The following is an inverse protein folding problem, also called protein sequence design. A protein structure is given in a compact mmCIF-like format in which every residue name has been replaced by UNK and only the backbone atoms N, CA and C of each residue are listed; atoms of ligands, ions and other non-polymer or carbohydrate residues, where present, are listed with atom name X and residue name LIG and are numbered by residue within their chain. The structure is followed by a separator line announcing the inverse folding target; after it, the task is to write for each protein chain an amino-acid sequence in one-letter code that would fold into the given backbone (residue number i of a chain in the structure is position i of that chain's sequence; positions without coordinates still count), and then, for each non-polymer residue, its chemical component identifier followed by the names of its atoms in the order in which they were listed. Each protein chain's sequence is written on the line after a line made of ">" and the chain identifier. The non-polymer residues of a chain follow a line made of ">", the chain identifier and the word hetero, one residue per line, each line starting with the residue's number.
data_IF_659695813175
#
_entry.id   IF_659695813175
#
_cell.length_a   1.000
_cell.length_b   1.000
_cell.length_c   1.000
_cell.angle_alpha   90.00
_cell.angle_beta   90.00
_cell.angle_gamma   90.00
#
_symmetry.space_group_name_H-M   'P 1'
#
loop_
_entity.id
_entity.type
_entity.pdbx_description
1 polymer ?
#
# COMPACT_ATOMS: atom_id res chain seq x y z
N UNK A 1 -6.17 -22.64 12.40
CA UNK A 1 -6.31 -21.01 12.52
C UNK A 1 -5.94 -20.72 14.04
N UNK A 2 -4.74 -20.15 14.15
CA UNK A 2 -3.91 -20.20 15.11
C UNK A 2 -4.63 -18.78 16.44
N UNK A 3 -4.84 -19.14 17.55
CA UNK A 3 -5.00 -18.20 18.69
C UNK A 3 -4.49 -16.47 18.23
N UNK A 4 -3.42 -16.86 17.95
CA UNK A 4 -2.73 -15.76 17.70
C UNK A 4 -3.15 -14.21 16.58
N UNK A 5 -3.73 -14.55 15.33
CA UNK A 5 -4.59 -14.42 14.31
C UNK A 5 -5.96 -13.52 15.27
N UNK A 6 -6.69 -14.72 15.90
CA UNK A 6 -8.07 -14.35 16.44
C UNK A 6 -7.74 -13.20 17.49
N UNK A 7 -6.63 -13.10 18.22
CA UNK A 7 -6.41 -12.13 18.97
C UNK A 7 -6.26 -10.78 18.43
N UNK A 8 -5.36 -10.84 17.48
CA UNK A 8 -4.97 -9.51 16.56
C UNK A 8 -6.23 -8.72 15.91
N UNK A 9 -6.88 -9.51 15.39
CA UNK A 9 -8.86 -9.50 14.88
C UNK A 9 -8.90 -8.43 16.06
N UNK A 10 -9.28 -9.47 16.88
CA UNK A 10 -10.25 -8.53 18.40
C UNK A 10 -9.81 -7.87 18.97
N UNK A 11 -8.11 -7.33 18.99
CA UNK A 11 -7.59 -6.07 18.82
C UNK A 11 -8.09 -5.11 18.54
N UNK A 12 -7.85 -5.05 16.93
CA UNK A 12 -8.53 -3.85 16.23
C UNK A 12 -9.56 -3.64 16.10
N UNK A 13 -11.16 -4.82 16.13
CA UNK A 13 -12.02 -4.42 16.35
C UNK A 13 -12.48 -4.06 17.35
N UNK A 14 -12.19 -3.78 18.26
CA UNK A 14 -12.30 -3.29 19.83
C UNK A 14 -11.91 -2.03 19.90
N UNK A 15 -10.47 -1.24 18.80
CA UNK A 15 -10.76 0.20 18.55
C UNK A 15 -10.95 0.56 17.95
N UNK A 16 -12.11 1.60 17.66
CA UNK A 16 -13.18 2.37 17.00
C UNK A 16 -12.26 3.82 16.76
N UNK A 17 -11.00 4.28 16.46
CA UNK A 17 -10.52 5.72 16.59
C UNK A 17 -9.76 5.18 15.03
N UNK A 18 -9.35 6.61 14.43
CA UNK A 18 -8.30 6.60 13.73
C UNK A 18 -7.17 7.89 14.28
N UNK A 19 -7.31 7.97 15.33
CA UNK A 19 -6.52 9.08 15.92
C UNK A 19 -5.26 8.86 15.31
N UNK A 20 -3.88 9.80 14.94
CA UNK A 20 -2.95 9.55 14.83
C UNK A 20 -1.84 9.00 15.93
N UNK A 21 -1.85 9.30 16.80
CA UNK A 21 -1.29 9.00 17.83
C UNK A 21 -1.38 7.32 18.04
N UNK A 22 -2.49 7.20 17.91
CA UNK A 22 -2.97 5.70 18.13
C UNK A 22 -2.61 4.66 17.09
N UNK A 23 -2.49 5.55 15.67
CA UNK A 23 -1.46 4.37 14.98
C UNK A 23 -0.46 4.23 14.87
N UNK A 24 -0.05 5.87 15.11
CA UNK A 24 1.57 5.77 15.50
C UNK A 24 2.35 4.74 16.65
N UNK A 25 1.24 4.32 17.63
CA UNK A 25 1.40 3.78 18.74
C UNK A 25 1.60 2.30 18.36
N UNK A 26 0.22 1.30 17.35
CA UNK A 26 0.14 0.26 17.32
C UNK A 26 1.07 0.40 16.24
N UNK A 27 1.70 1.38 14.82
CA UNK A 27 2.61 0.98 13.93
C UNK A 27 3.86 0.76 14.66
N UNK A 28 4.22 1.68 15.94
CA UNK A 28 5.64 1.42 16.56
C UNK A 28 5.57 -0.29 17.09
N UNK A 29 4.88 -0.69 17.79
CA UNK A 29 4.40 -1.47 18.22
C UNK A 29 4.63 -2.95 17.07
N UNK A 30 3.81 -2.72 15.79
CA UNK A 30 4.33 -3.86 15.31
C UNK A 30 5.54 -4.11 14.37
N UNK A 31 6.33 -2.46 14.10
CA UNK A 31 7.71 -2.69 14.00
C UNK A 31 8.74 -2.80 15.12
N UNK A 32 8.76 -2.83 16.19
CA UNK A 32 9.33 -3.31 17.18
C UNK A 32 9.52 -4.44 17.29
N UNK A 33 8.32 -5.59 17.21
CA UNK A 33 7.95 -6.80 17.03
C UNK A 33 8.47 -7.84 15.80
N UNK A 34 8.19 -6.94 14.77
CA UNK A 34 8.06 -7.76 13.39
C UNK A 34 9.26 -7.12 12.41
N UNK A 35 9.87 -5.87 12.62
CA UNK A 35 10.60 -5.35 11.99
C UNK A 35 12.00 -6.13 12.10
N UNK A 36 13.10 -6.16 10.81
CA UNK A 36 14.41 -6.33 11.13
C UNK A 36 14.58 -6.55 9.83
N UNK A 37 16.04 -6.45 9.45
CA UNK A 37 16.74 -6.31 7.82
C UNK A 37 16.30 -7.37 7.01
N UNK A 38 15.85 -8.87 7.12
CA UNK A 38 16.19 -9.81 6.70
C UNK A 38 14.85 -9.65 5.36
N UNK A 39 14.93 -10.98 4.51
CA UNK A 39 13.61 -10.79 3.32
C UNK A 39 13.11 -11.21 4.33
N UNK A 40 12.77 -11.84 5.22
CA UNK A 40 11.89 -13.08 6.00
C UNK A 40 11.21 -11.98 6.61
N UNK A 41 11.99 -11.15 7.41
CA UNK A 41 11.18 -9.99 8.35
C UNK A 41 10.11 -8.82 7.43
N UNK A 42 10.69 -8.48 6.45
CA UNK A 42 10.26 -8.10 5.44
C UNK A 42 8.86 -8.46 4.66
N UNK A 43 8.95 -9.73 4.86
CA UNK A 43 7.71 -10.52 3.93
C UNK A 43 6.60 -10.83 5.04
N UNK A 44 7.32 -10.95 6.77
CA UNK A 44 6.55 -11.02 7.45
C UNK A 44 5.24 -9.83 7.88
N UNK A 45 6.30 -8.14 7.80
CA UNK A 45 5.80 -7.11 7.91
C UNK A 45 4.76 -6.70 6.73
N UNK A 46 4.55 -7.35 5.39
CA UNK A 46 3.79 -7.30 4.27
C UNK A 46 2.47 -8.35 4.48
N UNK A 47 2.61 -9.34 5.09
CA UNK A 47 1.65 -10.36 5.62
C UNK A 47 0.88 -9.77 6.50
N UNK A 48 1.52 -8.94 8.07
CA UNK A 48 0.66 -8.27 8.84
C UNK A 48 -0.21 -7.65 8.24
N UNK A 49 0.64 -6.32 7.81
CA UNK A 49 -0.08 -5.29 6.82
C UNK A 49 -1.66 -5.38 6.08
N UNK A 50 -1.47 -6.65 5.55
CA UNK A 50 -2.33 -7.31 4.48
C UNK A 50 -3.58 -8.02 5.37
N UNK A 51 -3.14 -8.38 6.67
CA UNK A 51 -3.95 -9.22 7.44
C UNK A 51 -4.74 -8.21 8.28
N UNK A 52 -4.34 -6.95 8.53
CA UNK A 52 -4.81 -6.11 9.91
C UNK A 52 -5.61 -4.77 8.29
N UNK A 53 -5.19 -4.29 7.53
CA UNK A 53 -6.34 -3.67 6.62
C UNK A 53 -7.34 -3.81 6.39
N UNK A 54 -8.25 -5.16 6.95
CA UNK A 54 -9.18 -5.40 6.35
C UNK A 54 -9.94 -5.42 7.51
N UNK A 55 -9.65 -5.16 8.54
CA UNK A 55 -10.20 -5.99 9.64
C UNK A 55 -10.83 -4.39 10.15
N UNK A 56 -10.35 -3.34 10.32
CA UNK A 56 -10.98 -2.19 10.44
C UNK A 56 -10.36 -0.84 9.65
N UNK A 57 -11.01 0.65 10.08
CA UNK A 57 -10.07 1.86 9.58
C UNK A 57 -8.72 1.97 10.26
N UNK A 58 -8.97 1.62 11.58
CA UNK A 58 -7.16 2.29 12.07
C UNK A 58 -6.21 0.68 12.05
N UNK A 59 -6.99 -0.58 11.91
CA UNK A 59 -5.63 -1.38 11.20
C UNK A 59 -5.24 -0.67 9.59
N UNK A 60 -6.39 -0.38 8.75
CA UNK A 60 -6.05 0.28 7.56
C UNK A 60 -4.86 1.82 7.69
N UNK A 61 -5.23 2.54 8.75
CA UNK A 61 -4.11 3.12 8.81
C UNK A 61 -2.71 2.44 9.47
N UNK A 62 -2.71 1.72 10.33
CA UNK A 62 -1.68 1.11 10.98
C UNK A 62 -0.69 0.27 9.71
N UNK A 63 -2.04 -0.05 8.53
CA UNK A 63 -1.22 -1.20 7.41
C UNK A 63 -0.57 0.08 6.50
N UNK A 64 -0.67 0.98 6.38
CA UNK A 64 -0.45 2.22 4.88
C UNK A 64 1.04 2.56 5.79
N UNK A 65 1.03 2.86 7.23
CA UNK A 65 2.28 3.30 7.79
C UNK A 65 3.11 1.56 8.13
N UNK A 66 2.93 0.79 8.25
CA UNK A 66 3.84 -0.23 7.89
C UNK A 66 4.28 -0.56 6.27
N UNK A 67 3.38 -0.11 5.28
CA UNK A 67 3.89 -0.24 4.09
C UNK A 67 4.59 0.21 3.84
N UNK A 68 4.50 2.01 4.27
CA UNK A 68 5.31 2.81 4.15
C UNK A 68 6.97 2.46 4.21
N UNK A 69 7.12 1.92 5.57
CA UNK A 69 8.12 1.76 6.66
C UNK A 69 8.79 0.30 5.46
N UNK A 70 8.36 -0.46 4.93
CA UNK A 70 8.61 -1.35 3.99
C UNK A 70 9.28 -1.18 3.03
N UNK A 71 8.62 -0.26 2.21
CA UNK A 71 9.51 -0.06 1.12
C UNK A 71 10.72 0.93 1.39
N UNK A 72 10.39 2.05 2.07
CA UNK A 72 12.07 2.55 2.75
C UNK A 72 12.82 1.74 2.87
N UNK A 73 12.92 0.58 3.86
CA UNK A 73 13.53 -0.05 4.22
C UNK A 73 14.31 -1.27 3.14
N UNK A 74 13.17 -0.96 1.84
CA UNK A 74 14.12 -1.36 0.88
C UNK A 74 15.43 -0.54 0.40
N UNK A 75 14.79 1.08 0.28
CA UNK A 75 16.00 1.74 -0.36
C UNK A 75 16.47 2.13 0.93
N UNK A 76 17.08 1.47 1.81
CA UNK A 76 17.99 1.30 2.87
C UNK A 76 17.62 3.46 3.98
N UNK A 77 16.84 3.69 3.75
CA UNK A 77 16.97 5.07 3.94
C UNK A 77 15.65 4.78 5.21
N UNK A 78 16.13 5.41 6.19
CA UNK A 78 15.63 5.54 7.50
C UNK A 78 14.08 6.33 7.21
N UNK A 79 13.30 6.20 7.52
CA UNK A 79 11.73 6.65 8.11
C UNK A 79 11.45 7.23 9.00
N UNK A 80 11.47 8.68 9.12
CA UNK A 80 11.39 9.60 10.11
C UNK A 80 10.03 9.39 10.45
N UNK A 81 9.30 8.32 11.77
CA UNK A 81 7.81 9.05 12.07
C UNK A 81 7.01 7.99 11.28
N UNK A 82 6.14 6.80 11.89
CA UNK A 82 5.02 5.92 11.38
C UNK A 82 4.54 6.81 10.99
N UNK A 83 4.00 7.81 9.35
CA UNK A 83 3.07 8.57 9.10
C UNK A 83 2.27 8.07 7.60
N UNK A 84 1.38 8.58 8.15
CA UNK A 84 0.68 8.85 6.49
C UNK A 84 1.61 9.43 5.67
N UNK A 85 2.06 9.27 4.32
CA UNK A 85 2.74 10.07 2.92
C UNK A 85 1.97 10.29 1.84
N UNK A 86 2.64 10.88 0.89
CA UNK A 86 1.99 11.49 -0.50
C UNK A 86 2.41 10.23 -1.57
N UNK A 87 1.73 9.85 -2.39
CA UNK A 87 2.04 9.11 -2.99
C UNK A 87 3.65 9.32 -3.92
N UNK A 88 3.45 11.06 -4.00
CA UNK A 88 4.76 11.22 -4.57
C UNK A 88 6.01 10.77 -4.14
N UNK A 89 5.92 10.30 -2.98
CA UNK A 89 7.29 10.18 -1.90
C UNK A 89 7.40 8.73 -2.49
N UNK A 90 7.04 7.88 -3.06
CA UNK A 90 7.59 6.30 -4.10
C UNK A 90 8.56 6.91 -4.56
N UNK A 91 9.26 8.10 -5.23
CA UNK A 91 10.29 8.17 -4.92
C UNK A 91 11.53 7.82 -4.93
N UNK A 92 11.23 7.28 -3.58
CA UNK A 92 12.33 6.91 -2.71
C UNK A 92 12.55 5.00 -4.01
N UNK A 93 11.80 4.52 -4.87
CA UNK A 93 11.88 3.26 -5.20
C UNK A 93 12.70 3.64 -5.88
N UNK A 94 13.80 4.47 -6.33
CA UNK A 94 14.93 4.69 -7.21
C UNK A 94 16.22 4.57 -6.59
N UNK A 95 15.96 4.39 -5.09
CA UNK A 95 17.24 4.26 -4.37
C UNK A 95 16.95 3.21 -4.13
N UNK A 96 15.92 1.61 -4.36
CA UNK A 96 15.94 0.75 -4.04
C UNK A 96 17.11 -0.13 -5.14
N UNK A 97 17.77 -0.93 -4.60
CA UNK A 97 19.16 -1.96 -5.59
C UNK A 97 18.64 -3.36 -6.39
N UNK A 98 17.40 -2.67 -7.21
CA UNK A 98 16.39 -4.41 -7.85
C UNK A 98 17.34 -5.09 -7.96
N UNK A 99 18.84 -4.97 -8.97
CA UNK A 99 19.87 -5.96 -9.36
C UNK A 99 20.16 -6.93 -7.98
N UNK A 100 20.40 -6.24 -6.77
CA UNK A 100 20.21 -6.93 -5.68
C UNK A 100 19.56 -7.75 -5.33
N UNK A 101 18.04 -7.14 -5.31
CA UNK A 101 17.16 -8.10 -4.68
C UNK A 101 16.83 -9.94 -5.08
N UNK A 102 16.69 -10.42 -4.36
CA UNK A 102 16.48 -11.70 -4.51
C UNK A 102 14.80 -11.80 -4.82
N UNK A 103 14.24 -12.81 -5.51
CA UNK A 103 12.70 -12.93 -6.12
C UNK A 103 12.08 -12.92 -5.12
N UNK A 104 12.09 -13.28 -4.14
CA UNK A 104 11.19 -13.01 -3.05
C UNK A 104 11.22 -11.37 -2.46
N UNK A 105 12.20 -11.15 -2.35
CA UNK A 105 12.41 -9.49 -2.09
C UNK A 105 12.00 -8.48 -2.92
N UNK A 106 12.05 -9.10 -4.26
CA UNK A 106 11.58 -8.20 -5.43
C UNK A 106 9.90 -8.12 -5.38
N UNK A 107 9.25 -9.57 -5.38
CA UNK A 107 7.83 -9.92 -5.02
C UNK A 107 7.66 -9.31 -3.79
N UNK A 108 8.01 -8.86 -3.07
CA UNK A 108 7.58 -8.60 -1.81
C UNK A 108 7.35 -7.21 -1.84
N UNK A 109 8.65 -6.22 -2.52
CA UNK A 109 8.47 -4.86 -2.57
C UNK A 109 7.16 -4.23 -3.64
N UNK A 110 7.13 -5.32 -4.59
CA UNK A 110 6.38 -5.22 -5.79
C UNK A 110 4.73 -4.97 -5.26
N UNK A 111 4.50 -6.26 -4.74
CA UNK A 111 3.23 -6.27 -3.71
C UNK A 111 2.95 -4.96 -2.88
N UNK A 112 4.28 -4.69 -2.03
CA UNK A 112 4.15 -3.64 -1.02
C UNK A 112 3.25 -2.08 -1.71
N UNK A 113 4.30 -1.64 -2.89
CA UNK A 113 3.67 -1.24 -3.78
C UNK A 113 2.08 -1.16 -3.79
N UNK A 114 2.11 -2.36 -4.40
CA UNK A 114 0.40 -2.29 -5.16
C UNK A 114 -0.80 -2.18 -4.06
N UNK A 115 -0.81 -3.31 -3.26
CA UNK A 115 -1.09 -2.96 -1.70
C UNK A 115 -1.52 -1.18 -1.04
N UNK A 116 -0.05 -0.63 -1.26
CA UNK A 116 -0.66 0.90 -0.55
C UNK A 116 -1.30 1.60 -1.65
N UNK A 117 -1.05 0.98 -2.99
CA UNK A 117 -1.95 2.19 -3.95
C UNK A 117 -3.04 1.88 -3.69
N UNK A 118 -3.66 0.34 -3.49
CA UNK A 118 -4.95 0.09 -3.21
C UNK A 118 -5.62 0.73 -2.39
N UNK A 119 -4.82 0.54 -0.84
CA UNK A 119 -5.30 0.83 0.20
C UNK A 119 -5.70 2.69 0.39
N UNK A 120 -4.52 3.16 0.20
CA UNK A 120 -4.65 4.99 -0.42
C UNK A 120 -5.97 4.99 -1.04
N UNK A 121 -6.12 4.50 -2.56
CA UNK A 121 -6.95 5.01 -3.96
C UNK A 121 -8.20 4.36 -4.10
N UNK A 122 -8.29 3.28 -2.98
CA UNK A 122 -9.98 3.32 -2.87
C UNK A 122 -10.76 2.97 -1.66
N UNK A 123 -9.87 4.12 -0.72
CA UNK A 123 -10.15 4.02 0.60
C UNK A 123 -12.04 3.70 1.19
N UNK A 124 -12.56 2.84 1.41
CA UNK A 124 -13.81 3.32 2.22
C UNK A 124 -13.98 4.40 3.03
N UNK A 125 -12.79 4.01 3.97
CA UNK A 125 -13.21 4.97 4.82
C UNK A 125 -13.12 6.36 5.26
N UNK A 126 -12.77 6.78 3.86
CA UNK A 126 -12.24 8.04 3.06
C UNK A 126 -12.42 9.07 4.21
N UNK A 127 -13.96 9.17 4.70
CA UNK A 127 -14.86 9.85 4.89
C UNK A 127 -14.22 10.09 6.94
N UNK A 128 -13.60 9.47 7.07
CA UNK A 128 -13.20 9.30 8.47
C UNK A 128 -12.26 9.22 8.86
N UNK A 129 -11.36 9.68 7.74
CA UNK A 129 -9.91 9.93 7.58
C UNK A 129 -9.38 10.72 7.53
N UNK A 130 -10.30 11.72 7.10
CA UNK A 130 -10.77 13.52 6.43
C UNK A 130 -10.86 13.81 7.95
N UNK A 131 -11.64 13.33 8.58
CA UNK A 131 -12.47 13.83 9.51
C UNK A 131 -11.67 13.60 10.82
N UNK A 132 -10.63 13.15 11.13
CA UNK A 132 -9.28 12.73 11.87
C UNK A 132 -8.50 13.60 11.19
N UNK A 133 -8.22 14.47 10.48
CA UNK A 133 -7.52 15.25 10.02
C UNK A 133 -6.28 14.99 9.13
N UNK A 134 -6.46 13.43 8.58
CA UNK A 134 -5.61 13.37 7.50
C UNK A 134 -6.20 14.06 6.52
N UNK A 135 -4.65 14.66 5.24
CA UNK A 135 -4.74 15.43 4.41
C UNK A 135 -5.73 14.93 3.07
N UNK A 136 -6.49 15.18 2.33
CA UNK A 136 -6.74 14.30 1.04
C UNK A 136 -5.75 14.27 -0.30
N UNK A 137 -5.03 15.19 -0.14
CA UNK A 137 -3.61 14.65 -1.23
C UNK A 137 -2.97 13.27 -0.85
N UNK A 138 -3.14 12.64 0.87
CA UNK A 138 -2.77 11.09 0.61
C UNK A 138 -3.27 9.99 0.14
N UNK A 139 -4.47 10.71 -0.25
CA UNK A 139 -5.72 9.94 -1.11
C UNK A 139 -5.68 9.69 -2.68
N UNK A 140 -4.52 10.33 -3.20
CA UNK A 140 -4.80 10.68 -4.70
C UNK A 140 -3.43 10.86 -4.75
N UNK A 141 -3.54 9.96 -6.47
CA UNK A 141 -1.90 9.75 -7.22
C UNK A 141 -1.80 11.09 -8.14
N UNK A 142 -0.77 12.01 -8.39
CA UNK A 142 -0.33 12.49 -9.40
C UNK A 142 -0.17 11.62 -11.03
N UNK A 143 -0.33 12.12 -12.08
CA UNK A 143 -0.15 11.67 -12.89
C UNK A 143 1.43 11.84 -13.41
N UNK A 144 2.37 12.72 -12.94
CA UNK A 144 3.90 12.50 -12.59
C UNK A 144 4.30 11.16 -12.25
N UNK A 145 3.51 10.99 -11.08
CA UNK A 145 3.58 9.91 -10.09
C UNK A 145 3.22 8.60 -10.57
N UNK A 146 2.14 8.66 -11.52
CA UNK A 146 2.01 7.29 -12.32
C UNK A 146 2.87 6.66 -13.06
N UNK A 147 3.52 8.12 -14.20
CA UNK A 147 4.75 7.70 -14.97
C UNK A 147 6.02 7.36 -14.28
N UNK A 148 6.36 7.71 -13.49
CA UNK A 148 7.43 7.95 -12.69
C UNK A 148 7.40 6.21 -12.21
N UNK A 149 5.75 5.66 -11.18
CA UNK A 149 5.77 4.39 -11.50
C UNK A 149 6.34 3.36 -12.32
N UNK A 150 5.93 3.42 -13.49
CA UNK A 150 5.25 2.90 -14.82
C UNK A 150 7.09 2.73 -15.17
N UNK A 151 7.62 3.58 -15.17
CA UNK A 151 8.98 3.75 -15.69
C UNK A 151 10.10 3.15 -14.48
N UNK A 152 9.91 3.09 -13.20
CA UNK A 152 10.46 1.93 -12.74
C UNK A 152 10.09 0.65 -12.50
N UNK A 153 8.86 0.59 -12.98
CA UNK A 153 8.43 -0.68 -12.74
C UNK A 153 9.21 -1.69 -14.20
N UNK A 154 9.07 -0.78 -14.96
CA UNK A 154 9.74 -1.30 -16.02
C UNK A 154 11.28 -1.67 -16.43
N UNK A 155 11.77 -0.68 -15.85
CA UNK A 155 13.23 -0.89 -15.22
C UNK A 155 13.48 -1.70 -14.59
N UNK A 156 12.75 -2.24 -13.33
CA UNK A 156 13.04 -3.18 -12.62
C UNK A 156 12.77 -4.71 -12.74
N UNK A 157 12.05 -4.51 -13.81
CA UNK A 157 11.32 -5.81 -14.98
C UNK A 157 12.60 -6.42 -15.70
N UNK A 158 13.36 -5.45 -16.28
CA UNK A 158 14.36 -5.21 -17.24
C UNK A 158 15.59 -5.68 -17.05
N UNK A 159 15.73 -5.28 -15.37
CA UNK A 159 16.99 -6.02 -14.47
C UNK A 159 16.80 -7.39 -14.10
N UNK A 160 15.54 -7.98 -13.75
CA UNK A 160 15.60 -9.00 -13.16
C UNK A 160 15.03 -10.35 -13.89
N UNK A 161 15.64 -11.17 -14.43
CA UNK A 161 15.79 -12.19 -15.66
C UNK A 161 14.93 -13.60 -15.27
N UNK A 162 13.48 -12.94 -14.49
CA UNK A 162 13.10 -14.32 -14.96
C UNK A 162 11.17 -14.23 -14.60
N UNK A 163 10.88 -15.35 -14.95
CA UNK A 163 9.51 -15.39 -15.64
C UNK A 163 8.05 -15.39 -14.70
N UNK A 164 8.70 -15.90 -13.42
CA UNK A 164 7.73 -15.76 -12.10
C UNK A 164 7.59 -14.80 -11.75
N UNK A 165 8.38 -13.25 -12.13
CA UNK A 165 8.00 -12.20 -11.18
C UNK A 165 7.40 -11.36 -12.27
N UNK A 166 6.98 -11.89 -13.73
CA UNK A 166 5.80 -11.30 -14.42
C UNK A 166 4.88 -10.99 -14.10
N UNK A 167 3.84 -11.92 -12.89
CA UNK A 167 2.78 -12.26 -12.25
C UNK A 167 2.73 -11.41 -11.79
N UNK A 168 3.21 -10.83 -10.17
CA UNK A 168 3.14 -9.69 -9.53
C UNK A 168 3.05 -8.51 -9.98
N UNK A 169 4.46 -7.88 -11.08
CA UNK A 169 4.84 -6.76 -11.30
C UNK A 169 3.71 -7.22 -12.90
N UNK A 170 2.91 -7.60 -13.52
CA UNK A 170 1.68 -7.86 -14.39
C UNK A 170 0.82 -6.87 -14.04
N UNK A 171 0.20 -6.85 -13.10
CA UNK A 171 -0.83 -6.77 -11.85
C UNK A 171 -0.28 -5.45 -11.59
N UNK A 172 0.65 -5.01 -10.97
CA UNK A 172 0.94 -3.46 -10.90
C UNK A 172 1.11 -2.62 -12.06
N UNK A 173 1.56 -3.68 -13.11
CA UNK A 173 1.64 -2.86 -14.56
C UNK A 173 0.15 -2.19 -14.90
N UNK A 174 -0.61 -3.33 -15.14
CA UNK A 174 -2.11 -3.29 -15.06
C UNK A 174 -2.83 -2.20 -14.06
N UNK A 175 -2.37 -2.30 -12.95
CA UNK A 175 -3.28 -0.70 -12.06
C UNK A 175 -2.54 0.15 -12.48
N UNK A 176 -1.26 0.77 -12.88
CA UNK A 176 -0.67 1.67 -13.22
C UNK A 176 -1.22 2.00 -14.79
N UNK A 177 -1.75 1.45 -15.76
CA UNK A 177 -2.03 1.30 -17.04
C UNK A 177 -3.60 1.78 -17.00
N UNK A 178 -4.13 1.19 -16.19
CA UNK A 178 -5.88 1.75 -15.42
C UNK A 178 -5.53 3.15 -15.08
N UNK A 179 -4.49 3.88 -14.52
CA UNK A 179 -4.32 4.91 -13.81
C UNK A 179 -3.84 6.24 -14.87
N UNK A 180 -2.93 5.54 -15.81
CA UNK A 180 -2.52 5.80 -16.92
C UNK A 180 -3.64 6.64 -18.05
N UNK A 181 -4.64 6.53 -17.72
CA UNK A 181 -5.27 7.07 -19.22
C UNK A 181 -5.24 8.19 -19.98
N UNK A 182 -5.47 8.87 -21.11
CA UNK A 182 -4.55 9.88 -21.83
C UNK A 182 -5.04 11.06 -22.06
N UNK A 183 -6.58 10.89 -21.55
CA UNK A 183 -8.24 12.21 -21.84
C UNK A 183 -7.96 12.42 -20.22
N UNK A 184 -7.91 11.54 -19.48
CA UNK A 184 -7.98 12.11 -18.31
C UNK A 184 -6.96 11.25 -16.97
N UNK A 185 -6.48 12.02 -16.46
CA UNK A 185 -5.42 11.25 -15.77
C UNK A 185 -6.30 10.34 -14.73
N UNK A 186 -6.06 9.45 -14.06
CA UNK A 186 -7.13 9.20 -12.90
C UNK A 186 -6.31 9.34 -11.37
N UNK A 187 -7.12 10.29 -10.95
CA UNK A 187 -6.15 9.96 -9.58
C UNK A 187 -6.44 9.38 -8.17
N UNK A 188 -7.41 8.48 -8.64
CA UNK A 188 -8.30 7.18 -7.32
C UNK A 188 -8.76 6.47 -8.19
N UNK A 189 -9.35 5.48 -7.73
CA UNK A 189 -10.38 4.20 -8.66
C UNK A 189 -11.44 4.91 -8.87
N UNK A 190 -11.97 4.62 -9.71
CA UNK A 190 -13.49 5.43 -10.25
C UNK A 190 -14.85 4.37 -9.86
N UNK A 191 -14.66 3.00 -9.59
CA UNK A 191 -15.45 1.57 -8.97
C UNK A 191 -15.38 2.36 -7.48
N UNK A 192 -14.41 2.68 -7.01
CA UNK A 192 -14.66 3.43 -5.52
C UNK A 192 -15.03 4.50 -4.85
N UNK A 193 -14.63 5.71 -6.22
CA UNK A 193 -14.87 6.72 -5.84
C UNK A 193 -15.47 7.48 -7.00
N UNK A 194 -15.99 8.27 -6.55
CA UNK A 194 -17.22 9.32 -7.72
C UNK A 194 -15.74 10.08 -8.68
N UNK A 195 -16.51 11.08 -9.49
CA UNK A 195 -15.36 12.01 -9.80
C UNK A 195 -15.33 12.81 -9.44
N UNK A 196 -15.97 13.56 -8.05
CA UNK A 196 -15.03 14.75 -7.52
C UNK A 196 -14.03 13.63 -6.01
N UNK A 197 -13.99 12.65 -6.24
CA UNK A 197 -13.16 11.37 -5.53
C UNK A 197 -13.90 11.29 -3.71
N UNK A 198 -15.32 11.44 -4.31
CA UNK A 198 -15.66 10.83 -2.70
C UNK A 198 -16.15 9.56 -2.86
N UNK A 199 -16.22 8.71 -1.38
CA UNK A 199 -16.67 7.50 -1.54
C UNK A 199 -17.59 7.00 -2.36
N UNK A 200 -17.98 6.06 -3.26
CA UNK A 200 -19.52 5.55 -3.31
C UNK A 200 -19.67 5.04 -2.74
N UNK A 201 -20.92 4.53 -2.27
CA UNK A 201 -21.38 3.12 -1.01
C UNK A 201 -20.91 1.68 -1.88
N UNK A 202 -21.58 0.97 -0.91
CA UNK A 202 -20.96 -0.62 -1.55
C UNK A 202 -20.42 -0.99 -3.23
N UNK A 203 -19.63 -1.76 -3.31
CA UNK A 203 -19.04 -1.57 -4.73
C UNK A 203 -20.46 -2.23 -5.37
N UNK A 204 -20.97 -1.78 -6.40
CA UNK A 204 -22.33 -2.08 -7.85
C UNK A 204 -21.58 -3.39 -8.00
N UNK A 205 -22.67 -4.32 -7.80
CA UNK A 205 -22.52 -5.89 -7.72
C UNK A 205 -21.90 -5.82 -9.44
N UNK A 206 -20.51 -6.36 -9.11
CA UNK A 206 -20.44 -6.81 -11.17
C UNK A 206 -19.18 -5.76 -11.46
N UNK A 207 -18.90 -4.85 -10.68
CA UNK A 207 -17.86 -3.90 -10.91
C UNK A 207 -16.37 -4.71 -10.06
N UNK A 208 -14.80 -5.16 -10.83
CA UNK A 208 -14.24 -5.26 -9.65
C UNK A 208 -12.94 -4.18 -9.90
N UNK A 209 -12.69 -3.88 -8.68
CA UNK A 209 -11.50 -2.86 -8.87
C UNK A 209 -10.33 -3.07 -9.09
N UNK A 210 -10.22 -2.78 -10.38
CA UNK A 210 -8.86 -3.14 -10.84
C UNK A 210 -7.69 -2.94 -9.38
N UNK A 211 -7.87 -2.09 -9.02
CA UNK A 211 -6.14 -1.67 -7.91
C UNK A 211 -6.36 -2.80 -6.86
N UNK A 212 -7.54 -3.54 -6.79
CA UNK A 212 -7.83 -4.53 -5.43
C UNK A 212 -6.79 -5.56 -5.79
N UNK A 213 -6.93 -6.07 -7.63
CA UNK A 213 -6.36 -7.31 -7.52
C UNK A 213 -4.52 -7.87 -6.99
N UNK A 214 -3.75 -6.81 -5.98
CA UNK A 214 -3.04 -7.34 -5.09
C UNK A 214 -3.06 -7.24 -3.84
N UNK A 215 -4.05 -7.11 -3.73
CA UNK A 215 -5.18 -8.11 -1.91
C UNK A 215 -5.03 -9.18 -2.14
N UNK A 216 -4.69 -10.02 -2.74
CA UNK A 216 -4.52 -11.29 -3.01
C UNK A 216 -3.30 -12.06 -2.84
#
# INVERSE_FOLDING_TARGET
>A
MTCRMALMRQSFNVVNSLEPMLVHYFSKLFLDYFSGSSSSSRCHVLRIARFISVQSGIGRAVSVCLLWHLIFSYAETPIGIHQYRELGELRILSNVPIAELSNTSFRCIIRAVGTLLHLQLCCPDLNEFLYHGYPRIFFRILPQDVKMLRSWLLNAVATTDCHHLRTDASKLQAMLDYLNVPVLSRQWCLVCRDASGDVIGPPRTGDECVLSQMRS
#
